data_IF_735671197694
#
_entry.id   IF_735671197694
#
_cell.length_a   1.000
_cell.length_b   1.000
_cell.length_c   1.000
_cell.angle_alpha   90.00
_cell.angle_beta   90.00
_cell.angle_gamma   90.00
#
_symmetry.space_group_name_H-M   'P 1'
#
loop_
_entity.id
_entity.type
_entity.pdbx_description
1 polymer ?
#
# COMPACT_ATOMS: atom_id res chain seq x y z
N UNK A 1 -3.72 26.41 -28.32
CA UNK A 1 -2.76 26.33 -28.23
C UNK A 1 -2.34 25.25 -27.04
N UNK A 2 -3.12 25.23 -25.85
CA UNK A 2 -2.75 24.96 -24.57
C UNK A 2 -3.48 23.16 -24.75
N UNK A 3 -4.14 22.81 -25.39
CA UNK A 3 -4.35 21.33 -26.17
C UNK A 3 -3.12 20.79 -26.71
N UNK A 4 -2.25 21.33 -27.33
CA UNK A 4 -1.49 20.69 -27.62
C UNK A 4 -0.11 20.62 -27.10
N UNK A 5 -0.36 21.56 -26.01
CA UNK A 5 0.80 21.44 -24.80
C UNK A 5 0.74 20.14 -23.77
N UNK A 6 -0.86 20.38 -23.42
CA UNK A 6 -1.42 19.18 -22.71
C UNK A 6 -1.66 17.81 -22.86
N UNK A 7 -1.20 17.62 -24.24
CA UNK A 7 -0.98 16.34 -25.33
C UNK A 7 0.14 16.15 -25.08
N UNK A 8 1.22 16.83 -24.79
CA UNK A 8 2.68 16.57 -24.20
C UNK A 8 2.58 16.36 -23.41
N UNK A 9 2.22 17.15 -22.38
CA UNK A 9 2.61 16.32 -20.59
C UNK A 9 1.61 15.41 -20.77
N UNK A 10 0.39 14.80 -21.30
CA UNK A 10 0.20 13.37 -21.31
C UNK A 10 1.28 13.04 -21.20
N UNK A 11 1.90 12.45 -22.44
CA UNK A 11 3.02 11.45 -23.00
C UNK A 11 4.01 11.62 -22.43
N UNK A 12 4.32 13.05 -21.73
CA UNK A 12 6.13 12.67 -20.48
C UNK A 12 5.62 12.36 -19.56
N UNK A 13 4.67 12.05 -18.77
CA UNK A 13 4.59 12.27 -17.61
C UNK A 13 3.90 10.57 -17.61
N UNK A 14 2.73 10.17 -18.30
CA UNK A 14 2.83 9.01 -18.52
C UNK A 14 4.16 7.89 -19.04
N UNK A 15 4.50 8.18 -19.81
CA UNK A 15 6.18 7.44 -19.97
C UNK A 15 7.00 7.91 -18.23
N UNK A 16 7.26 8.70 -17.94
CA UNK A 16 7.70 8.31 -16.73
C UNK A 16 7.18 6.85 -15.31
N UNK A 17 6.07 7.55 -15.68
CA UNK A 17 4.84 6.40 -14.71
C UNK A 17 4.86 5.12 -15.57
N UNK A 18 5.16 4.92 -16.18
CA UNK A 18 5.09 3.86 -16.98
C UNK A 18 6.45 3.01 -16.86
N UNK A 19 7.80 4.18 -16.86
CA UNK A 19 9.30 3.46 -16.51
C UNK A 19 9.37 2.77 -14.93
N UNK A 20 8.73 3.62 -14.20
CA UNK A 20 8.71 3.45 -12.91
C UNK A 20 7.52 2.89 -12.23
N UNK A 21 6.58 2.01 -13.23
CA UNK A 21 5.66 0.59 -13.00
C UNK A 21 7.17 -0.51 -13.58
N UNK A 22 7.24 -0.23 -14.29
CA UNK A 22 8.33 -1.60 -15.11
C UNK A 22 9.60 -1.70 -14.01
N UNK A 23 10.08 -0.66 -13.26
CA UNK A 23 10.83 -0.55 -12.67
C UNK A 23 11.27 -0.99 -11.53
N UNK A 24 9.46 -0.81 -10.81
CA UNK A 24 9.50 -1.06 -9.67
C UNK A 24 9.61 -2.17 -8.91
N UNK A 25 9.51 -3.41 -9.49
CA UNK A 25 9.64 -4.55 -8.71
C UNK A 25 10.84 -5.17 -8.55
N UNK A 26 11.78 -4.71 -9.18
CA UNK A 26 13.33 -4.96 -9.04
C UNK A 26 13.67 -4.19 -7.46
N UNK A 27 12.73 -3.32 -7.46
CA UNK A 27 13.78 -2.26 -6.31
C UNK A 27 12.70 -2.71 -4.42
N UNK A 28 11.73 -3.64 -4.82
CA UNK A 28 10.75 -3.86 -3.88
C UNK A 28 11.62 -4.54 -2.71
N UNK A 29 13.36 -5.13 -2.93
CA UNK A 29 13.99 -5.97 -2.34
C UNK A 29 14.05 -4.09 -1.03
N UNK A 30 14.55 -3.25 -1.62
CA UNK A 30 14.84 -1.65 -0.62
C UNK A 30 13.82 -1.22 -0.98
N UNK A 31 13.08 -1.78 0.12
CA UNK A 31 11.85 -0.71 0.75
C UNK A 31 11.89 0.89 0.17
N UNK A 32 12.72 1.65 0.84
CA UNK A 32 13.50 3.01 1.23
C UNK A 32 13.05 3.50 -0.25
N UNK A 33 13.78 2.87 -1.06
CA UNK A 33 13.57 3.36 -2.35
C UNK A 33 12.54 2.83 -3.32
N UNK A 34 12.12 2.10 -2.98
CA UNK A 34 10.00 1.93 -3.68
C UNK A 34 9.48 3.44 -3.15
N UNK A 35 9.13 3.27 -1.97
CA UNK A 35 8.75 4.53 -1.16
C UNK A 35 9.18 5.88 -1.53
N UNK A 36 10.56 6.21 -2.45
CA UNK A 36 10.78 7.20 -2.66
C UNK A 36 9.96 7.28 -4.31
N UNK A 37 10.18 6.09 -5.22
CA UNK A 37 9.56 6.19 -6.86
C UNK A 37 8.09 6.13 -6.59
N UNK A 38 7.07 5.77 -5.37
CA UNK A 38 5.80 5.85 -4.96
C UNK A 38 6.17 7.50 -4.64
N UNK A 39 6.62 8.45 -4.07
CA UNK A 39 6.50 9.59 -3.72
C UNK A 39 6.79 10.58 -5.08
N UNK A 40 7.56 9.97 -5.90
CA UNK A 40 7.97 10.90 -7.28
C UNK A 40 6.22 10.82 -8.18
N UNK A 41 6.06 9.57 -8.16
CA UNK A 41 4.67 9.35 -8.69
C UNK A 41 3.28 10.27 -8.49
N UNK A 42 3.55 10.79 -6.90
CA UNK A 42 2.87 11.59 -6.19
C UNK A 42 2.83 12.75 -6.39
N UNK A 43 4.49 13.32 -6.52
CA UNK A 43 4.72 14.60 -6.75
C UNK A 43 4.52 15.12 -8.13
N UNK A 44 4.39 14.35 -9.39
CA UNK A 44 3.85 14.78 -10.27
C UNK A 44 2.36 14.92 -10.67
N UNK A 45 1.94 14.11 -9.69
CA UNK A 45 0.07 14.64 -9.61
C UNK A 45 0.24 15.99 -9.11
N UNK A 46 0.77 16.22 -7.82
CA UNK A 46 1.11 17.38 -7.53
C UNK A 46 1.44 18.80 -8.55
N UNK A 47 2.64 18.41 -8.80
CA UNK A 47 2.80 19.31 -9.98
C UNK A 47 2.20 19.04 -11.21
N UNK A 48 1.26 18.78 -11.52
CA UNK A 48 0.75 18.49 -13.02
C UNK A 48 -0.79 19.28 -11.97
N UNK A 49 -1.38 19.28 -10.67
CA UNK A 49 -2.03 19.98 -10.35
C UNK A 49 -2.30 21.61 -10.05
N UNK A 50 -0.73 21.75 -10.09
CA UNK A 50 0.01 23.35 -9.53
C UNK A 50 0.16 23.80 -11.58
N UNK A 51 0.44 22.85 -12.31
CA UNK A 51 0.68 23.71 -13.89
C UNK A 51 -0.75 23.49 -14.12
N UNK A 52 -2.19 22.81 -13.75
CA UNK A 52 -3.36 23.47 -14.43
C UNK A 52 -3.95 24.74 -13.91
N UNK A 53 -3.55 25.09 -12.78
CA UNK A 53 -4.04 26.14 -12.09
C UNK A 53 -3.50 27.31 -13.05
N UNK A 54 -2.00 26.93 -12.92
CA UNK A 54 -1.44 28.11 -13.70
C UNK A 54 -1.87 28.27 -15.16
N UNK A 55 -2.00 27.17 -15.95
CA UNK A 55 -2.84 27.18 -17.67
C UNK A 55 -4.01 27.84 -17.64
N UNK A 56 -4.79 28.42 -16.24
CA UNK A 56 -5.86 28.63 -16.47
C UNK A 56 -6.98 28.14 -15.11
N UNK A 57 -6.27 27.35 -14.51
CA UNK A 57 -7.43 26.41 -13.69
C UNK A 57 -9.11 26.01 -14.51
N UNK A 58 -9.95 26.67 -13.68
CA UNK A 58 -10.85 26.68 -14.33
C UNK A 58 -11.55 27.20 -15.99
N UNK A 59 -11.08 28.42 -16.12
CA UNK A 59 -11.22 29.31 -17.00
C UNK A 59 -9.95 28.79 -18.39
N UNK A 60 -9.61 27.51 -18.43
CA UNK A 60 -8.64 26.35 -19.05
C UNK A 60 -9.68 26.00 -20.42
N UNK A 61 -9.47 26.22 -21.34
CA UNK A 61 -10.38 25.52 -23.15
C UNK A 61 -10.78 24.24 -21.91
N UNK A 62 -11.88 23.65 -22.50
CA UNK A 62 -12.10 22.62 -21.53
C UNK A 62 -11.99 21.56 -22.06
N UNK A 63 -11.29 21.40 -23.37
CA UNK A 63 -10.84 20.15 -24.27
C UNK A 63 -9.07 19.96 -23.33
N UNK A 64 -8.70 20.84 -23.10
CA UNK A 64 -7.81 20.91 -22.48
C UNK A 64 -7.36 20.72 -21.15
N UNK A 65 -8.55 21.09 -20.35
CA UNK A 65 -8.74 20.58 -18.92
C UNK A 65 -9.50 19.31 -19.12
N UNK A 66 -9.73 18.80 -19.33
CA UNK A 66 -10.31 17.48 -19.70
C UNK A 66 -9.20 16.35 -19.63
N UNK A 67 -8.12 16.85 -20.90
CA UNK A 67 -7.00 15.74 -20.78
C UNK A 67 -6.22 15.84 -19.96
N UNK A 68 -5.93 16.95 -18.90
CA UNK A 68 -5.13 17.35 -17.71
C UNK A 68 -6.00 16.31 -16.80
N UNK A 69 -7.09 16.63 -16.71
CA UNK A 69 -7.76 15.69 -15.44
C UNK A 69 -8.10 14.13 -15.75
N UNK A 70 -7.84 14.13 -16.60
CA UNK A 70 -7.92 12.16 -16.98
C UNK A 70 -6.58 11.76 -16.62
N UNK A 71 -5.13 12.61 -16.73
CA UNK A 71 -4.03 12.66 -16.56
C UNK A 71 -3.76 12.58 -14.96
N UNK A 72 -4.48 13.11 -14.59
CA UNK A 72 -4.39 12.83 -13.06
C UNK A 72 -5.13 11.60 -12.32
N UNK A 73 -6.35 11.18 -13.22
CA UNK A 73 -6.80 9.94 -12.59
C UNK A 73 -6.31 8.94 -13.02
N UNK A 74 -5.33 8.94 -14.17
CA UNK A 74 -4.25 7.71 -14.54
C UNK A 74 -2.85 7.84 -13.85
N UNK A 75 -2.51 9.07 -13.51
CA UNK A 75 -1.43 8.91 -12.02
C UNK A 75 -1.82 8.34 -10.94
N UNK A 76 -3.13 8.45 -10.59
CA UNK A 76 -3.82 8.34 -9.18
C UNK A 76 -3.88 6.90 -9.55
N UNK A 77 -4.58 5.89 -10.07
CA UNK A 77 -4.39 4.55 -10.61
C UNK A 77 -2.97 4.03 -10.48
N UNK A 78 -2.20 4.50 -11.16
CA UNK A 78 -0.80 4.44 -11.45
C UNK A 78 -0.14 4.23 -9.81
N UNK A 79 -0.17 5.45 -8.74
CA UNK A 79 0.01 5.32 -7.77
C UNK A 79 -0.58 3.95 -6.55
N UNK A 80 -2.09 3.58 -7.00
CA UNK A 80 -2.59 2.70 -6.41
C UNK A 80 -1.78 1.01 -6.91
N UNK A 81 -1.33 0.86 -7.85
CA UNK A 81 -1.18 -0.28 -8.52
C UNK A 81 0.75 -0.30 -8.46
N UNK A 82 1.40 0.85 -8.19
CA UNK A 82 2.74 0.30 -7.04
C UNK A 82 2.39 0.04 -5.57
N UNK A 83 1.33 0.72 -4.76
CA UNK A 83 0.66 0.35 -3.33
C UNK A 83 0.65 -1.36 -3.44
N UNK A 84 -0.51 -1.43 -4.84
CA UNK A 84 -0.79 -2.61 -4.41
C UNK A 84 0.50 -3.75 -4.89
N UNK A 85 1.35 -3.80 -5.20
CA UNK A 85 2.79 -4.28 -5.80
C UNK A 85 3.24 -4.31 -4.42
N UNK A 86 3.67 -3.63 -4.08
CA UNK A 86 4.63 -3.32 -2.87
C UNK A 86 4.38 -4.09 -1.40
N UNK A 87 2.44 -4.03 -1.24
CA UNK A 87 1.57 -4.54 -0.32
C UNK A 87 2.26 -6.27 -0.91
N UNK A 88 1.66 -6.36 -1.87
CA UNK A 88 2.16 -7.97 -2.25
C UNK A 88 3.58 -8.30 -1.69
N UNK A 89 4.52 -7.82 -1.81
CA UNK A 89 5.67 -8.20 -1.94
C UNK A 89 6.44 -8.22 0.14
N UNK A 90 5.17 -7.44 0.81
CA UNK A 90 4.96 -7.69 2.23
C UNK A 90 4.15 -9.05 2.45
N UNK A 91 3.40 -9.82 1.86
CA UNK A 91 2.43 -10.52 2.31
C UNK A 91 3.43 -12.35 2.74
N UNK A 92 4.47 -12.27 2.00
CA UNK A 92 5.00 -13.61 2.89
C UNK A 92 5.57 -13.44 4.00
N UNK A 93 6.10 -12.21 4.27
CA UNK A 93 6.70 -11.79 6.05
C UNK A 93 5.28 -11.90 6.84
N UNK A 94 4.24 -11.04 6.23
CA UNK A 94 2.65 -11.41 6.96
C UNK A 94 1.74 -12.36 7.28
N UNK A 95 2.49 -13.39 6.43
CA UNK A 95 1.66 -14.48 6.40
C UNK A 95 2.42 -15.38 7.22
N UNK A 96 3.87 -15.77 7.40
CA UNK A 96 4.57 -15.95 8.36
C UNK A 96 4.46 -15.19 9.69
N UNK A 97 4.09 -14.18 10.26
CA UNK A 97 3.72 -13.65 11.96
C UNK A 97 2.26 -13.85 11.58
N UNK A 98 1.39 -14.23 10.82
CA UNK A 98 0.26 -14.56 10.84
C UNK A 98 -0.20 -16.06 11.85
N UNK A 99 0.66 -16.43 10.78
CA UNK A 99 0.52 -18.31 11.03
C UNK A 99 1.31 -18.25 12.48
N UNK A 100 2.15 -17.53 13.03
CA UNK A 100 2.85 -17.48 14.42
C UNK A 100 1.54 -17.25 15.26
N UNK A 101 0.54 -16.09 15.21
CA UNK A 101 -0.63 -15.22 15.76
C UNK A 101 -1.38 -16.79 15.98
N UNK A 102 -1.38 -17.60 14.61
CA UNK A 102 -2.54 -18.93 15.37
C UNK A 102 -2.31 -19.86 16.32
N UNK A 103 -0.66 -20.08 16.01
CA UNK A 103 -0.33 -21.20 16.73
C UNK A 103 -0.03 -20.58 18.80
N UNK A 104 0.03 -19.33 18.62
CA UNK A 104 -0.05 -18.64 19.90
C UNK A 104 -1.36 -19.04 20.24
N UNK A 105 -2.53 -19.05 19.75
CA UNK A 105 -3.91 -19.34 19.90
C UNK A 105 -4.20 -20.67 20.28
N UNK A 106 -3.41 -21.19 19.18
CA UNK A 106 -3.84 -22.75 19.90
C UNK A 106 -2.93 -23.34 21.22
N UNK A 107 -1.83 -22.63 21.53
CA UNK A 107 -1.26 -23.32 22.69
C UNK A 107 -2.34 -22.62 23.79
N UNK A 108 -2.82 -21.32 23.66
CA UNK A 108 -3.48 -20.51 24.49
C UNK A 108 -4.81 -21.58 25.34
N UNK A 109 -5.49 -22.45 24.27
CA UNK A 109 -6.25 -23.61 24.06
C UNK A 109 -5.84 -24.64 25.07
N UNK A 110 -4.56 -25.12 25.08
CA UNK A 110 -4.29 -26.46 25.10
C UNK A 110 -3.94 -25.93 26.81
N UNK A 111 -3.18 -24.82 27.33
CA UNK A 111 -2.87 -24.40 28.76
C UNK A 111 -3.70 -24.28 29.49
N UNK A 112 -4.97 -24.18 29.38
CA UNK A 112 -6.33 -24.32 30.51
C UNK A 112 -6.61 -24.73 31.94
N UNK A 113 -5.44 -25.40 32.29
CA UNK A 113 -5.22 -26.26 33.37
C UNK A 113 -4.54 -24.98 34.50
N UNK A 114 -3.93 -23.98 33.93
CA UNK A 114 -2.94 -22.75 34.88
C UNK A 114 -2.74 -21.66 34.42
N UNK A 115 -3.32 -21.07 35.53
CA UNK A 115 -3.55 -19.40 35.48
C UNK A 115 -4.33 -18.62 35.07
N UNK A 116 -4.92 -18.12 36.10
CA UNK A 116 -6.28 -16.75 35.82
C UNK A 116 -4.88 -15.40 35.05
N UNK A 117 -4.51 -15.37 33.92
CA UNK A 117 -4.35 -14.30 33.19
C UNK A 117 -5.25 -13.54 32.71
N UNK A 118 -5.44 -12.49 32.41
CA UNK A 118 -6.45 -11.36 31.76
C UNK A 118 -6.39 -11.87 30.33
N UNK A 119 -7.52 -12.20 29.89
CA UNK A 119 -8.25 -11.80 28.52
C UNK A 119 -7.21 -10.96 27.54
N UNK A 120 -7.31 -9.72 28.49
CA UNK A 120 -6.55 -8.80 27.37
C UNK A 120 -4.86 -9.29 27.78
N UNK A 121 -4.53 -9.40 28.45
CA UNK A 121 -2.77 -9.98 28.49
C UNK A 121 -2.27 -11.28 27.40
N UNK A 122 -3.09 -12.07 27.58
CA UNK A 122 -3.45 -12.80 26.44
C UNK A 122 -3.26 -12.58 24.90
N UNK A 123 -4.53 -12.00 24.49
CA UNK A 123 -4.47 -11.65 23.51
C UNK A 123 -3.67 -10.56 22.55
N UNK A 124 -2.87 -9.59 23.84
CA UNK A 124 -1.65 -8.67 23.49
C UNK A 124 -0.46 -9.87 23.32
N UNK A 125 -0.57 -10.66 24.40
CA UNK A 125 0.54 -12.09 23.76
C UNK A 125 1.02 -12.28 21.97
N UNK A 126 -0.80 -12.68 22.15
CA UNK A 126 -1.14 -13.63 20.49
C UNK A 126 -0.58 -12.65 19.73
N UNK A 127 -1.31 -11.15 19.49
CA UNK A 127 -1.27 -10.50 18.54
C UNK A 127 0.66 -9.77 18.53
N UNK A 128 1.12 -10.08 19.10
CA UNK A 128 2.71 -9.29 19.21
C UNK A 128 3.70 -9.86 18.30
N UNK A 129 3.33 -10.59 17.36
CA UNK A 129 4.58 -10.88 16.24
C UNK A 129 4.10 -10.28 15.34
N UNK A 130 2.55 -9.87 15.01
CA UNK A 130 2.16 -9.40 14.10
C UNK A 130 2.47 -7.39 14.25
N UNK A 131 2.19 -7.29 15.33
CA UNK A 131 2.43 -5.67 15.86
C UNK A 131 3.95 -5.34 15.72
N UNK A 132 4.76 -6.22 16.17
CA UNK A 132 5.89 -5.76 16.20
C UNK A 132 6.73 -5.74 14.60
N UNK A 133 5.97 -6.54 14.08
CA UNK A 133 6.72 -6.92 12.54
C UNK A 133 6.02 -5.33 11.90
N UNK A 134 4.34 -4.96 12.07
CA UNK A 134 4.33 -4.04 11.46
C UNK A 134 4.50 -2.47 11.80
N UNK A 135 4.96 -2.55 13.08
CA UNK A 135 5.83 -1.62 13.89
C UNK A 135 6.76 -1.12 13.08
N UNK A 136 7.31 -1.90 13.18
CA UNK A 136 8.86 -2.00 12.02
C UNK A 136 8.87 -1.14 10.82
N UNK A 137 7.67 -1.81 10.23
CA UNK A 137 7.48 -1.73 8.67
C UNK A 137 7.00 -0.14 8.45
N UNK A 138 6.24 0.31 9.57
CA UNK A 138 5.51 1.20 8.95
C UNK A 138 6.21 2.63 10.05
N UNK A 139 6.68 2.42 10.45
CA UNK A 139 7.12 3.25 11.31
C UNK A 139 8.27 3.72 9.92
N UNK A 140 8.95 2.99 9.54
CA UNK A 140 10.06 3.19 8.42
C UNK A 140 9.26 4.29 7.01
N UNK A 141 8.21 3.63 6.92
CA UNK A 141 7.36 3.65 5.93
C UNK A 141 6.84 5.29 6.22
N UNK A 142 6.30 5.82 7.19
CA UNK A 142 6.27 6.80 7.60
C UNK A 142 7.21 7.91 7.11
N UNK A 143 8.36 7.71 8.21
CA UNK A 143 9.49 8.53 7.72
C UNK A 143 10.39 8.56 5.88
N UNK A 144 9.66 7.56 5.19
CA UNK A 144 10.17 7.70 4.01
C UNK A 144 9.22 7.78 3.40
N UNK A 145 7.93 8.10 3.38
CA UNK A 145 6.63 8.27 2.59
C UNK A 145 6.28 9.38 2.46
N UNK A 146 5.65 10.10 1.39
CA UNK A 146 4.82 11.04 1.58
C UNK A 146 3.83 10.47 1.90
N UNK A 147 2.45 11.79 3.05
CA UNK A 147 1.44 11.37 3.41
C UNK A 147 0.16 10.38 3.23
N UNK A 148 0.33 11.07 1.76
CA UNK A 148 -0.67 10.01 1.00
C UNK A 148 -0.24 8.71 0.66
N UNK A 149 0.95 8.75 0.30
CA UNK A 149 1.32 7.40 -0.40
C UNK A 149 1.60 6.41 1.01
N UNK A 150 1.37 6.79 1.97
CA UNK A 150 2.31 5.78 3.53
C UNK A 150 0.24 5.49 3.70
N UNK A 151 -0.46 6.84 3.22
CA UNK A 151 -2.16 6.58 3.67
C UNK A 151 -2.67 5.09 2.60
N UNK A 152 -1.81 5.18 1.44
CA UNK A 152 -2.38 3.81 0.88
C UNK A 152 -1.71 2.64 1.00
N UNK A 153 -0.23 2.84 1.27
CA UNK A 153 0.55 1.65 2.02
C UNK A 153 -0.40 1.15 3.21
N UNK A 154 -0.90 1.67 3.81
CA UNK A 154 -1.44 1.57 4.95
C UNK A 154 -2.61 0.80 4.69
N UNK A 155 -3.80 0.71 3.20
CA UNK A 155 -4.66 0.59 3.45
C UNK A 155 -4.52 -0.71 2.56
N UNK A 156 -3.66 -0.67 2.08
CA UNK A 156 -3.07 -2.65 1.38
C UNK A 156 -2.78 -3.70 2.35
N UNK A 157 -1.80 -2.57 3.09
CA UNK A 157 -1.37 -3.39 4.25
C UNK A 157 -2.21 -4.18 4.96
N UNK A 158 -3.02 -3.10 5.57
CA UNK A 158 -4.27 -3.85 5.88
C UNK A 158 -5.49 -4.88 5.63
N UNK A 159 -6.01 -4.49 4.48
CA UNK A 159 -6.69 -5.51 3.57
C UNK A 159 -5.79 -6.92 3.23
N UNK A 160 -3.87 -6.84 2.93
CA UNK A 160 -3.88 -8.39 3.28
C UNK A 160 -3.84 -8.78 4.60
N UNK A 161 -3.32 -7.89 5.64
CA UNK A 161 -3.62 -8.74 6.99
C UNK A 161 -4.83 -9.45 7.39
N UNK A 162 -5.55 -8.24 6.98
CA UNK A 162 -7.20 -8.86 7.48
C UNK A 162 -7.62 -10.31 6.87
N UNK A 163 -7.12 -10.66 5.74
CA UNK A 163 -7.52 -11.14 4.09
C UNK A 163 -6.56 -12.55 4.97
N UNK A 164 -5.46 -12.17 5.13
CA UNK A 164 -4.39 -13.43 5.57
C UNK A 164 -4.68 -14.20 6.81
N UNK A 165 -5.53 -13.57 8.44
CA UNK A 165 -5.92 -13.67 9.23
C UNK A 165 -7.27 -14.35 9.09
N UNK A 166 -8.27 -13.70 8.29
CA UNK A 166 -9.36 -14.89 8.19
C UNK A 166 -9.17 -16.15 7.68
N UNK A 167 -8.32 -16.28 6.26
CA UNK A 167 -7.75 -17.73 5.74
C UNK A 167 -7.30 -18.98 7.04
N UNK A 168 -6.56 -18.30 7.58
CA UNK A 168 -5.19 -18.85 8.49
C UNK A 168 -5.47 -19.09 10.13
N UNK A 169 -6.30 -18.07 10.65
CA UNK A 169 -6.42 -18.44 11.84
C UNK A 169 -7.93 -18.33 12.22
N UNK A 170 -9.02 -17.68 11.41
CA UNK A 170 -10.63 -17.69 11.54
C UNK A 170 -11.27 -18.82 10.30
N UNK A 171 -10.98 -19.32 9.43
CA UNK A 171 -11.62 -20.20 8.99
C UNK A 171 -11.20 -21.66 9.28
N UNK A 172 -11.92 -22.24 9.08
CA UNK A 172 -11.26 -24.14 9.52
C UNK A 172 -10.86 -24.18 8.73
N UNK A 173 -9.93 -25.14 8.89
CA UNK A 173 -9.11 -25.57 7.93
C UNK A 173 -9.98 -26.49 7.01
N UNK A 174 -9.99 -26.17 5.34
CA UNK A 174 -10.53 -26.97 4.30
C UNK A 174 -10.27 -27.97 4.22
N UNK A 175 -11.19 -29.21 5.41
CA UNK A 175 -11.33 -30.53 4.94
C UNK A 175 -11.93 -30.45 4.05
N UNK A 176 -11.02 -30.23 2.45
CA UNK A 176 -11.17 -31.28 1.16
C UNK A 176 -11.68 -32.55 1.36
N UNK A 177 -12.95 -32.92 1.99
CA UNK A 177 -12.88 -34.30 2.28
C UNK A 177 -13.24 -34.71 0.46
N UNK A 178 -11.89 -35.26 0.10
CA UNK A 178 -12.11 -36.11 -1.11
C UNK A 178 -12.44 -37.56 -0.38
#
# INVERSE_FOLDING_TARGET
>A
YMKRFAKTIVKVLLEYADIVKKEFPAYLPEERIACILMNNVQQLRVQLEKLFEKMGGEELEEDAATILKELQQQLNGSLDELAVIFAKSLEQRITVSVKEVGDRLVNIKSNQQNQRISVEVEADEVLRPLMDLLDGSLTQYADSSEKTVFKRLLKELWKIVIRIMEKTVVLPPMTDKT
#
